data_IF_141370072363
#
_entry.id   IF_141370072363
#
_cell.length_a   1.000
_cell.length_b   1.000
_cell.length_c   1.000
_cell.angle_alpha   90.00
_cell.angle_beta   90.00
_cell.angle_gamma   90.00
#
_symmetry.space_group_name_H-M   'P 1'
#
loop_
_entity.id
_entity.type
_entity.pdbx_description
1 polymer ?
#
# COMPACT_ATOMS: atom_id res chain seq x y z
N UNK A 1 -22.86 6.52 -4.25
CA UNK A 1 -24.42 5.24 -4.63
C UNK A 1 -23.64 4.08 -3.72
N UNK A 2 -24.61 3.75 -2.90
CA UNK A 2 -24.08 2.85 -2.02
C UNK A 2 -23.92 1.14 -1.82
N UNK A 3 -24.40 0.82 -3.23
CA UNK A 3 -24.50 -0.35 -3.35
C UNK A 3 -23.26 -0.41 -4.25
N UNK A 4 -22.34 0.33 -5.43
CA UNK A 4 -21.32 -0.31 -5.86
C UNK A 4 -20.50 -1.23 -5.77
N UNK A 5 -20.54 -2.48 -6.42
CA UNK A 5 -19.13 -3.72 -5.98
C UNK A 5 -17.85 -3.09 -6.44
N UNK A 6 -17.29 -2.82 -5.10
CA UNK A 6 -15.90 -2.20 -4.94
C UNK A 6 -14.94 -3.21 -5.88
N UNK A 7 -15.18 -4.46 -5.61
CA UNK A 7 -14.60 -5.55 -6.75
C UNK A 7 -14.66 -5.27 -8.23
N UNK A 8 -15.25 -4.34 -8.58
CA UNK A 8 -15.63 -3.97 -10.15
C UNK A 8 -14.74 -2.76 -10.33
N UNK A 9 -14.37 -1.89 -9.26
CA UNK A 9 -13.60 -1.14 -9.66
C UNK A 9 -11.80 -1.37 -9.76
N UNK A 10 -11.36 -1.30 -10.85
CA UNK A 10 -9.96 -1.35 -11.25
C UNK A 10 -9.05 -0.90 -10.55
N UNK A 11 -9.30 0.35 -10.16
CA UNK A 11 -7.93 0.68 -8.98
C UNK A 11 -8.44 0.12 -7.67
N UNK A 12 -9.66 -0.81 -6.98
CA UNK A 12 -9.88 -0.86 -5.52
C UNK A 12 -9.21 -2.83 -6.06
N UNK A 13 -9.15 -3.79 -7.10
CA UNK A 13 -8.70 -4.61 -6.70
C UNK A 13 -7.11 -4.20 -7.18
N UNK A 14 -6.87 -3.47 -7.75
CA UNK A 14 -5.20 -3.15 -7.88
C UNK A 14 -4.41 -2.20 -6.49
N UNK A 15 -5.04 -1.88 -5.75
CA UNK A 15 -5.02 -1.90 -4.28
C UNK A 15 -4.42 -3.49 -3.33
N UNK A 16 -5.78 -3.92 -3.52
CA UNK A 16 -5.74 -5.43 -3.04
C UNK A 16 -4.61 -6.42 -3.68
N UNK A 17 -4.29 -6.03 -4.78
CA UNK A 17 -2.93 -6.62 -5.57
C UNK A 17 -1.56 -6.21 -4.86
N UNK A 18 -1.32 -4.85 -4.59
CA UNK A 18 -0.32 -4.36 -3.56
C UNK A 18 -0.39 -4.16 -2.70
N UNK A 19 -1.20 -5.05 -1.97
CA UNK A 19 -1.47 -4.92 -0.33
C UNK A 19 -1.16 -6.94 0.12
N UNK A 20 -1.74 -7.52 -1.24
CA UNK A 20 -1.25 -8.72 -1.16
C UNK A 20 0.61 -8.84 -1.26
N UNK A 21 0.92 -8.43 -2.32
CA UNK A 21 2.28 -8.76 -2.43
C UNK A 21 3.24 -7.85 -1.84
N UNK A 22 2.48 -6.67 -1.01
CA UNK A 22 3.60 -6.12 -0.08
C UNK A 22 3.29 -6.99 1.00
N UNK A 23 2.41 -8.15 1.21
CA UNK A 23 2.05 -8.73 2.80
C UNK A 23 2.81 -9.95 2.60
N UNK A 24 3.34 -10.63 1.25
CA UNK A 24 3.95 -11.66 0.78
C UNK A 24 5.54 -11.10 1.22
N UNK A 25 6.39 -9.73 0.98
CA UNK A 25 7.56 -9.11 0.67
C UNK A 25 7.99 -9.09 1.91
N UNK A 26 6.82 -8.83 3.02
CA UNK A 26 7.20 -8.49 4.17
C UNK A 26 7.26 -9.68 5.12
N UNK A 27 6.73 -10.40 5.11
CA UNK A 27 6.69 -12.37 4.95
C UNK A 27 7.98 -12.62 4.85
N UNK A 28 8.69 -12.65 3.58
CA UNK A 28 9.37 -12.93 3.76
C UNK A 28 11.11 -12.53 4.25
N UNK A 29 11.20 -10.93 4.32
CA UNK A 29 11.99 -9.63 4.88
C UNK A 29 11.84 -10.49 6.51
N UNK A 30 10.92 -10.72 6.97
CA UNK A 30 10.76 -10.92 8.33
C UNK A 30 10.95 -12.18 8.76
N UNK A 31 11.29 -13.23 7.89
CA UNK A 31 11.23 -14.46 7.97
C UNK A 31 9.89 -14.90 8.89
N UNK A 32 8.75 -14.46 8.24
CA UNK A 32 7.57 -14.94 8.71
C UNK A 32 6.85 -14.31 10.23
N UNK A 33 7.66 -13.33 10.55
CA UNK A 33 6.76 -12.34 12.03
C UNK A 33 5.67 -12.38 11.29
N UNK A 34 4.88 -12.44 12.60
CA UNK A 34 3.39 -11.54 12.26
C UNK A 34 3.51 -9.88 12.75
N UNK A 35 2.21 -9.34 12.07
CA UNK A 35 2.15 -8.03 12.07
C UNK A 35 2.76 -7.99 13.87
N UNK A 36 2.06 -8.65 14.92
CA UNK A 36 1.72 -7.93 16.39
C UNK A 36 3.69 -8.02 17.18
N UNK A 37 4.17 -9.32 16.22
CA UNK A 37 5.75 -8.94 16.57
C UNK A 37 6.87 -8.20 15.36
N UNK A 38 6.05 -7.52 14.93
CA UNK A 38 6.83 -6.40 14.00
C UNK A 38 6.52 -5.21 14.97
N UNK A 39 5.85 -5.05 15.39
CA UNK A 39 5.25 -3.33 15.69
C UNK A 39 5.87 -3.22 17.05
N UNK A 40 6.56 -5.01 17.76
CA UNK A 40 7.07 -4.85 18.81
C UNK A 40 8.77 -4.91 18.82
N UNK A 41 9.06 -5.08 17.41
CA UNK A 41 10.60 -5.22 17.44
C UNK A 41 11.28 -3.83 17.45
N UNK A 42 12.15 -3.95 17.32
CA UNK A 42 13.45 -2.87 17.82
C UNK A 42 14.23 -2.93 16.65
N UNK A 43 14.22 -3.81 15.70
CA UNK A 43 14.69 -4.17 14.39
C UNK A 43 14.40 -2.83 13.09
N UNK A 44 15.44 -2.27 12.59
CA UNK A 44 15.07 -1.12 11.80
C UNK A 44 14.57 -1.72 10.91
N UNK A 45 14.83 -3.04 10.13
CA UNK A 45 14.23 -3.69 9.08
C UNK A 45 12.32 -4.59 9.49
N UNK A 46 12.74 -4.86 10.91
CA UNK A 46 10.89 -5.10 10.67
C UNK A 46 9.99 -3.66 11.02
N UNK A 47 10.44 -2.61 11.59
CA UNK A 47 9.89 -1.51 11.90
C UNK A 47 9.47 -0.68 10.40
N UNK A 48 10.42 -0.48 9.58
CA UNK A 48 10.55 -0.27 7.85
C UNK A 48 9.24 -1.46 7.28
N UNK A 49 9.33 -2.83 7.18
CA UNK A 49 8.46 -3.95 6.83
C UNK A 49 6.94 -3.61 7.97
N UNK A 50 6.70 -3.06 8.89
CA UNK A 50 6.18 -3.11 9.79
C UNK A 50 5.12 -1.96 9.34
N UNK A 51 5.75 -0.93 8.77
CA UNK A 51 5.43 0.58 8.08
C UNK A 51 4.88 0.22 7.05
N UNK A 52 5.46 -0.66 6.43
CA UNK A 52 4.75 -0.89 4.69
C UNK A 52 3.93 -1.40 4.77
N UNK A 53 3.84 -2.58 5.33
CA UNK A 53 2.64 -3.39 5.47
C UNK A 53 1.26 -2.61 6.26
N UNK A 54 1.71 -1.68 6.98
CA UNK A 54 0.54 -0.61 7.61
C UNK A 54 -0.05 0.24 6.23
N UNK A 55 0.70 0.88 5.58
CA UNK A 55 0.48 1.75 3.98
C UNK A 55 -0.23 0.82 3.46
N UNK A 56 0.39 -0.25 3.10
CA UNK A 56 -0.32 -1.22 2.00
C UNK A 56 -1.70 -1.49 2.44
N UNK A 57 -1.84 -1.92 3.11
CA UNK A 57 -3.24 -2.46 4.02
C UNK A 57 -4.17 -0.94 4.27
N UNK A 58 -3.80 0.10 4.45
CA UNK A 58 -4.66 1.74 4.25
C UNK A 58 -4.95 1.64 3.23
N UNK A 59 -4.29 1.69 2.06
CA UNK A 59 -4.62 2.25 0.48
C UNK A 59 -5.96 1.60 0.13
N UNK A 60 -6.16 0.02 0.11
CA UNK A 60 -7.79 -0.32 -0.15
C UNK A 60 -8.90 0.14 0.57
N UNK A 61 -8.61 0.40 1.92
CA UNK A 61 -9.44 1.08 3.22
C UNK A 61 -9.86 2.52 2.88
N UNK A 62 -9.24 3.05 2.57
CA UNK A 62 -9.04 4.70 2.02
C UNK A 62 -9.82 5.02 0.43
N UNK A 63 -9.76 3.45 -0.42
CA UNK A 63 -10.65 3.68 -1.37
C UNK A 63 -12.28 3.51 -1.52
N UNK A 64 -12.25 2.93 -0.52
CA UNK A 64 -13.65 2.07 -0.05
C UNK A 64 -14.26 3.04 0.44
N UNK A 65 -13.76 4.21 1.79
CA UNK A 65 -14.00 5.01 2.36
C UNK A 65 -14.00 6.11 1.04
N UNK A 66 -13.35 6.74 0.08
CA UNK A 66 -14.01 7.91 -0.77
C UNK A 66 -15.39 7.43 -1.61
N UNK A 67 -15.11 5.91 -1.81
CA UNK A 67 -16.54 5.52 -2.81
C UNK A 67 -17.63 5.61 -2.03
N UNK A 68 -17.48 5.57 -1.05
CA UNK A 68 -18.72 4.98 0.20
C UNK A 68 -19.22 6.63 0.31
N UNK A 69 -18.64 7.83 0.27
CA UNK A 69 -18.36 8.72 1.21
C UNK A 69 -19.34 10.05 -0.23
N UNK A 70 -20.21 10.60 0.56
CA UNK A 70 -20.82 11.82 -0.35
C UNK A 70 -20.07 13.06 -0.18
N UNK A 71 -19.49 12.83 1.28
CA UNK A 71 -18.08 14.09 1.36
C UNK A 71 -17.45 14.73 0.09
N UNK A 72 -17.38 15.92 -0.44
CA UNK A 72 -16.15 16.08 -1.20
C UNK A 72 -14.46 16.62 -0.20
N UNK A 73 -14.51 16.36 1.06
CA UNK A 73 -13.66 16.82 2.00
C UNK A 73 -12.72 15.33 1.92
N UNK A 74 -14.18 14.33 2.66
CA UNK A 74 -13.44 13.12 2.97
C UNK A 74 -12.95 12.41 1.75
N UNK A 75 -13.18 12.77 0.10
CA UNK A 75 -12.52 12.10 -0.91
C UNK A 75 -11.48 12.68 -1.27
N UNK A 76 -11.28 14.43 -1.12
CA UNK A 76 -9.99 15.04 -1.26
C UNK A 76 -9.16 14.48 -0.27
N UNK A 77 -8.99 14.92 1.22
CA UNK A 77 -8.36 14.12 2.36
C UNK A 77 -7.85 12.55 1.88
N UNK A 78 -8.63 11.92 1.70
CA UNK A 78 -7.98 10.45 1.36
C UNK A 78 -7.44 10.38 -0.18
N UNK A 79 -7.51 11.61 -1.22
CA UNK A 79 -6.51 10.85 -2.44
C UNK A 79 -5.26 11.92 -1.96
N UNK A 80 -5.18 13.16 -0.84
CA UNK A 80 -4.43 13.40 -0.66
C UNK A 80 -3.15 12.50 0.31
N UNK A 81 -3.83 11.17 1.26
CA UNK A 81 -3.53 10.17 2.04
C UNK A 81 -2.45 9.42 1.28
N UNK A 82 -3.65 8.69 0.38
CA UNK A 82 -3.11 7.68 -0.52
C UNK A 82 -1.79 8.30 -1.51
N UNK A 83 -1.62 9.39 -1.68
CA UNK A 83 -0.15 10.33 -2.24
C UNK A 83 0.74 10.21 -1.60
N UNK A 84 0.08 10.47 -0.29
CA UNK A 84 1.60 10.26 0.94
C UNK A 84 2.00 8.68 1.06
N UNK A 85 1.31 7.85 0.97
CA UNK A 85 1.57 6.21 1.27
C UNK A 85 2.08 5.70 -0.14
N UNK A 86 1.76 6.59 -1.30
CA UNK A 86 2.51 5.81 -2.53
C UNK A 86 3.64 6.38 -2.43
N UNK A 87 4.13 7.32 -1.77
CA UNK A 87 5.65 7.64 -1.92
C UNK A 87 6.56 7.42 0.31
N UNK A 88 5.48 6.89 0.36
CA UNK A 88 6.26 6.30 1.67
C UNK A 88 6.54 5.23 1.44
N UNK A 89 5.62 4.06 0.81
CA UNK A 89 6.27 2.73 0.07
C UNK A 89 7.38 3.23 -0.91
N UNK A 90 7.86 3.72 -1.85
CA UNK A 90 8.47 3.73 -2.31
C UNK A 90 10.30 4.02 -1.50
N UNK A 91 9.30 5.17 -0.26
CA UNK A 91 10.66 5.27 0.73
C UNK A 91 11.35 4.78 1.21
N UNK A 92 10.20 3.18 1.98
CA UNK A 92 10.69 1.79 2.62
C UNK A 92 11.39 1.23 1.78
N UNK A 93 10.69 0.76 0.48
CA UNK A 93 12.04 0.19 -0.59
C UNK A 93 13.30 0.48 -0.39
N UNK A 94 13.59 1.79 -0.50
CA UNK A 94 14.57 2.63 -0.41
C UNK A 94 15.49 2.12 0.88
N UNK A 95 14.56 2.03 1.79
CA UNK A 95 15.27 2.01 3.24
C UNK A 95 15.48 0.49 3.47
N UNK A 96 14.88 -0.36 3.12
CA UNK A 96 15.69 -1.69 3.35
C UNK A 96 16.63 -1.91 2.32
N UNK A 97 16.68 -1.27 1.07
CA UNK A 97 17.85 -1.69 0.39
C UNK A 97 19.32 -1.24 0.98
N UNK A 98 18.91 0.23 1.93
CA UNK A 98 20.12 0.78 3.10
C UNK A 98 20.48 0.29 3.76
N UNK A 99 19.48 -0.87 4.71
CA UNK A 99 19.37 -1.73 5.47
C UNK A 99 20.32 -3.24 5.32
N UNK A 100 20.52 -2.97 3.99
CA UNK A 100 21.37 -4.03 3.38
C UNK A 100 20.23 -5.43 2.74
N UNK A 101 18.90 -5.58 2.63
CA UNK A 101 18.69 -6.24 2.08
C UNK A 101 19.54 -6.92 0.75
N UNK A 102 19.43 -8.06 0.25
CA UNK A 102 20.18 -8.42 -0.72
C UNK A 102 19.58 -8.49 -1.92
N UNK A 103 17.83 -9.33 -1.96
CA UNK A 103 16.95 -9.43 -2.67
C UNK A 103 16.21 -8.14 -2.90
N UNK A 104 16.70 -7.54 -4.02
CA UNK A 104 16.33 -6.10 -4.59
C UNK A 104 15.38 -6.61 -5.83
N UNK A 105 15.51 -8.21 -6.61
CA UNK A 105 14.25 -7.91 -7.20
C UNK A 105 13.16 -7.94 -6.60
N UNK A 106 12.55 -8.74 -5.42
CA UNK A 106 11.37 -8.23 -4.82
C UNK A 106 10.62 -7.07 -4.35
N UNK A 107 11.86 -6.13 -3.77
CA UNK A 107 11.49 -4.58 -3.88
C UNK A 107 11.27 -3.85 -5.32
N UNK A 108 12.13 -4.65 -6.23
CA UNK A 108 11.34 -4.27 -7.93
C UNK A 108 10.46 -4.56 -8.02
N UNK A 109 9.85 -5.80 -7.97
CA UNK A 109 8.78 -6.58 -7.98
C UNK A 109 7.30 -5.26 -7.01
N UNK A 110 7.30 -5.10 -6.10
CA UNK A 110 6.62 -3.86 -5.49
C UNK A 110 6.61 -2.82 -6.55
N UNK A 111 7.89 -2.50 -6.97
CA UNK A 111 7.64 -1.05 -7.44
C UNK A 111 7.04 -1.04 -8.75
N UNK A 112 7.33 -2.38 -9.57
CA UNK A 112 6.50 -2.18 -10.50
C UNK A 112 4.45 -2.62 -10.48
N UNK A 113 4.47 -3.27 -9.25
CA UNK A 113 2.80 -3.48 -8.83
C UNK A 113 2.43 -1.83 -8.11
N UNK A 114 3.22 -1.15 -7.49
CA UNK A 114 2.90 -0.34 -7.65
C UNK A 114 2.91 0.82 -8.35
N UNK A 115 3.25 0.69 -9.56
CA UNK A 115 3.52 1.59 -11.18
C UNK A 115 2.13 0.92 -11.81
N UNK A 116 1.82 0.17 -11.67
CA UNK A 116 0.48 -0.67 -12.22
C UNK A 116 -0.19 0.35 -10.98
N UNK A 117 -0.61 -0.03 -10.14
CA UNK A 117 -1.65 0.73 -9.11
C UNK A 117 -1.55 2.34 -10.04
N UNK A 118 -0.71 2.96 -9.35
CA UNK A 118 -0.41 4.21 -9.69
C UNK A 118 -1.33 4.68 -11.28
N UNK A 119 -0.94 3.58 -11.82
CA UNK A 119 -1.81 3.79 -13.60
C UNK A 119 -3.53 4.03 -13.30
N UNK A 120 -4.30 3.05 -12.30
CA UNK A 120 -5.33 2.64 -12.18
C UNK A 120 -5.66 3.97 -11.33
N UNK A 121 -4.88 4.28 -10.52
CA UNK A 121 -5.30 5.17 -9.03
C UNK A 121 -5.49 6.69 -10.32
N UNK A 122 -4.81 7.45 -11.02
CA UNK A 122 -4.68 8.16 -11.50
C UNK A 122 -5.99 8.41 -12.37
N UNK A 123 -7.04 7.52 -13.35
CA UNK A 123 -8.03 7.44 -13.69
C UNK A 123 -9.28 7.94 -12.73
N UNK A 124 -9.20 6.81 -11.84
CA UNK A 124 -10.32 6.86 -10.64
C UNK A 124 -9.81 7.88 -9.90
N UNK A 125 -8.91 8.82 -9.60
CA UNK A 125 -8.74 9.98 -8.80
C UNK A 125 -9.66 11.33 -9.75
N UNK A 126 -9.94 10.97 -11.08
CA UNK A 126 -10.70 12.08 -11.84
C UNK A 126 -12.06 12.05 -11.87
N UNK A 127 -12.41 10.81 -11.33
CA UNK A 127 -13.89 10.18 -12.04
C UNK A 127 -14.73 10.64 -10.05
N UNK A 128 -14.14 10.69 -8.98
CA UNK A 128 -14.13 10.87 -7.67
C UNK A 128 -14.90 12.30 -7.27
#
# INVERSE_FOLDING_TARGET
MPNRNLNTLPVYRKALDLCSMSREIVSYITYNKDLLHLYKSQSHRDIIADSLLTDAILIPQKIELAERSESHLIRTSTIHHINIITKNILSYCRGLEMDGLKEKEYLNLLREELKIFRKTYRIWKRSL
#
